data_IF_177233959475
#
_entry.id   IF_177233959475
#
_cell.length_a   1.000
_cell.length_b   1.000
_cell.length_c   1.000
_cell.angle_alpha   90.00
_cell.angle_beta   90.00
_cell.angle_gamma   90.00
#
_symmetry.space_group_name_H-M   'P 1'
#
loop_
_entity.id
_entity.type
_entity.pdbx_description
1 polymer ?
#
# COMPACT_ATOMS: atom_id res chain seq x y z
N UNK A 1 2.38 6.76 -19.67
CA UNK A 1 1.94 7.91 -19.37
C UNK A 1 0.57 7.86 -20.12
N UNK A 2 -0.53 7.82 -19.49
CA UNK A 2 -1.65 8.27 -20.35
C UNK A 2 -2.01 9.93 -20.08
N UNK A 3 -1.76 10.53 -20.69
CA UNK A 3 -1.45 12.36 -20.95
C UNK A 3 -3.00 12.85 -20.82
N UNK A 4 -4.15 11.82 -20.75
CA UNK A 4 -5.34 12.44 -20.28
C UNK A 4 -5.63 12.75 -18.67
N UNK A 5 -4.75 11.67 -18.10
CA UNK A 5 -5.20 11.46 -16.53
C UNK A 5 -4.07 12.19 -16.13
N UNK A 6 -2.74 11.85 -17.07
CA UNK A 6 -1.48 12.16 -15.67
C UNK A 6 -1.28 10.13 -15.25
N UNK A 7 -1.80 9.91 -15.24
CA UNK A 7 -1.53 8.70 -14.44
C UNK A 7 -0.74 7.10 -15.26
N UNK A 8 0.26 6.51 -15.11
CA UNK A 8 0.61 5.59 -15.58
C UNK A 8 -0.23 4.21 -15.31
N UNK A 9 0.25 3.59 -16.63
CA UNK A 9 -0.59 2.02 -17.60
C UNK A 9 0.41 1.63 -17.15
N UNK A 10 0.97 0.52 -16.65
CA UNK A 10 1.62 -0.61 -16.32
C UNK A 10 0.64 -1.87 -16.57
N UNK A 11 1.93 -3.18 -17.28
CA UNK A 11 1.13 -4.35 -17.81
C UNK A 11 1.50 -5.06 -19.10
N UNK A 12 2.14 -5.60 -19.64
CA UNK A 12 2.09 -6.87 -20.47
C UNK A 12 1.36 -8.40 -20.32
N UNK A 13 0.74 -8.63 -21.40
CA UNK A 13 0.29 -9.95 -21.09
C UNK A 13 1.06 -11.11 -20.71
N UNK A 14 0.66 -11.50 -20.06
CA UNK A 14 1.73 -12.89 -19.69
C UNK A 14 3.17 -12.24 -18.76
N UNK A 15 2.83 -10.85 -18.53
CA UNK A 15 4.47 -9.91 -17.61
C UNK A 15 3.69 -10.02 -16.04
N UNK A 16 4.28 -9.76 -14.68
CA UNK A 16 4.01 -9.52 -13.88
C UNK A 16 4.65 -8.18 -13.24
N UNK A 17 4.29 -6.96 -13.24
CA UNK A 17 4.92 -6.46 -13.15
C UNK A 17 4.77 -4.93 -11.68
N UNK A 18 4.32 -6.27 -10.95
CA UNK A 18 3.78 -5.35 -9.93
C UNK A 18 4.26 -5.99 -8.59
N UNK A 19 4.39 -5.81 -7.16
CA UNK A 19 4.84 -6.62 -6.35
C UNK A 19 4.26 -8.24 -5.84
N UNK A 20 2.69 -8.15 -6.48
CA UNK A 20 1.75 -8.99 -6.32
C UNK A 20 2.15 -9.87 -7.43
N UNK A 21 3.27 -10.44 -7.78
CA UNK A 21 3.49 -11.43 -9.03
C UNK A 21 3.86 -12.97 -8.70
N UNK A 22 2.88 -13.56 -8.12
CA UNK A 22 2.74 -15.04 -8.15
C UNK A 22 2.56 -15.60 -9.72
N UNK A 23 2.56 -16.76 -9.79
CA UNK A 23 2.91 -17.63 -11.01
C UNK A 23 2.38 -18.64 -11.09
N UNK A 24 1.47 -19.09 -11.66
CA UNK A 24 1.10 -20.79 -12.08
C UNK A 24 1.90 -21.08 -12.89
N UNK A 25 3.05 -21.73 -13.35
CA UNK A 25 3.18 -22.02 -14.71
C UNK A 25 3.04 -20.45 -15.47
N UNK A 26 2.57 -20.33 -16.50
CA UNK A 26 2.03 -19.53 -17.57
C UNK A 26 1.17 -18.22 -16.47
N UNK A 27 0.66 -18.54 -16.24
CA UNK A 27 -0.63 -18.45 -15.63
C UNK A 27 -0.64 -17.01 -14.37
N UNK A 28 -0.89 -15.79 -14.45
CA UNK A 28 -0.22 -14.43 -13.26
C UNK A 28 -1.55 -15.13 -12.32
N UNK A 29 -1.04 -14.86 -11.05
CA UNK A 29 -2.35 -15.72 -10.32
C UNK A 29 -3.02 -13.90 -9.65
N UNK A 30 -2.37 -12.49 -10.04
CA UNK A 30 -2.92 -11.41 -9.51
C UNK A 30 -2.72 -10.78 -10.48
N UNK A 31 -3.40 -10.60 -12.00
CA UNK A 31 -3.16 -9.99 -12.54
C UNK A 31 -3.52 -8.29 -12.32
N UNK A 32 -2.28 -7.76 -12.67
CA UNK A 32 -2.46 -6.43 -12.28
C UNK A 32 -2.10 -5.66 -13.43
N UNK A 33 -2.51 -5.30 -14.58
CA UNK A 33 -2.39 -4.66 -15.79
C UNK A 33 -3.45 -3.80 -16.05
N UNK A 34 -2.97 -2.76 -15.92
CA UNK A 34 -3.91 -1.07 -15.99
C UNK A 34 -3.01 0.03 -15.62
N UNK A 35 -3.81 0.42 -14.38
CA UNK A 35 -2.77 1.50 -13.65
C UNK A 35 -3.28 1.44 -11.96
N UNK A 36 -2.51 0.42 -11.85
CA UNK A 36 -2.20 -0.41 -10.31
C UNK A 36 -2.31 1.61 -9.19
N UNK A 37 -2.36 1.40 -8.13
CA UNK A 37 -3.07 2.63 -7.24
C UNK A 37 -1.82 3.27 -6.90
N UNK A 38 -1.13 1.76 -6.14
CA UNK A 38 0.29 2.30 -5.31
C UNK A 38 1.35 2.61 -6.75
N UNK A 39 1.26 2.56 -7.64
CA UNK A 39 2.56 2.45 -8.98
C UNK A 39 2.32 3.87 -8.91
N UNK A 40 1.08 4.32 -9.44
CA UNK A 40 0.72 5.98 -9.41
C UNK A 40 0.67 6.57 -8.52
N UNK A 41 1.08 6.21 -7.00
CA UNK A 41 1.12 7.09 -5.63
C UNK A 41 2.28 7.22 -5.82
N UNK A 42 3.65 6.57 -5.79
CA UNK A 42 4.83 6.35 -6.03
C UNK A 42 4.94 7.84 -7.32
N UNK A 43 4.78 7.27 -8.05
CA UNK A 43 4.65 8.55 -9.50
C UNK A 43 4.38 9.88 -9.30
N UNK A 44 2.93 10.04 -8.50
CA UNK A 44 2.70 11.54 -7.82
C UNK A 44 3.63 11.73 -7.00
N UNK A 45 4.14 11.10 -6.08
CA UNK A 45 5.69 11.26 -5.22
C UNK A 45 7.17 11.76 -6.01
N UNK A 46 6.98 11.25 -6.87
CA UNK A 46 8.16 11.02 -7.89
C UNK A 46 8.07 12.53 -8.17
N UNK A 47 6.84 13.07 -8.74
CA UNK A 47 6.64 14.51 -9.74
C UNK A 47 6.75 15.58 -8.76
N UNK A 48 6.13 15.42 -7.59
CA UNK A 48 6.54 15.69 -6.40
C UNK A 48 7.94 16.22 -6.27
N UNK A 49 8.48 15.32 -5.67
CA UNK A 49 10.08 15.59 -5.29
C UNK A 49 10.84 15.78 -6.77
N UNK A 50 11.02 15.72 -7.68
CA UNK A 50 11.40 16.47 -8.80
C UNK A 50 10.93 17.35 -8.96
N UNK A 51 9.97 18.08 -8.88
CA UNK A 51 9.72 19.65 -8.90
C UNK A 51 10.31 20.69 -7.61
N UNK A 52 10.61 19.33 -6.54
CA UNK A 52 11.40 20.03 -5.02
C UNK A 52 12.54 19.85 -5.66
N UNK A 53 13.31 19.10 -6.35
CA UNK A 53 14.86 19.11 -6.36
C UNK A 53 15.10 19.92 -7.52
N UNK A 54 14.28 20.47 -8.39
CA UNK A 54 14.66 21.35 -9.54
C UNK A 54 14.48 22.51 -8.82
N UNK A 55 13.65 22.86 -7.82
CA UNK A 55 14.00 24.09 -7.10
C UNK A 55 15.21 24.19 -6.71
N UNK A 56 15.57 23.34 -6.26
CA UNK A 56 16.62 23.48 -4.67
C UNK A 56 17.95 23.55 -5.89
N UNK A 57 17.95 23.01 -7.32
CA UNK A 57 18.71 23.04 -8.33
C UNK A 57 18.94 24.29 -9.04
N UNK A 58 17.70 25.04 -8.90
CA UNK A 58 18.01 26.17 -10.00
C UNK A 58 17.55 26.10 -10.91
N UNK A 59 16.96 25.24 -11.32
CA UNK A 59 16.85 24.37 -12.93
C UNK A 59 14.63 24.86 -12.78
N UNK A 60 14.53 24.58 -14.08
CA UNK A 60 13.00 24.71 -14.17
C UNK A 60 12.31 23.63 -13.37
N UNK A 61 11.31 23.79 -12.48
CA UNK A 61 10.44 22.96 -12.40
C UNK A 61 8.68 23.03 -12.70
N UNK A 62 8.53 23.36 -13.67
CA UNK A 62 7.13 23.49 -14.67
C UNK A 62 6.89 22.66 -15.16
N UNK A 63 7.19 21.38 -15.76
CA UNK A 63 6.89 20.45 -16.27
C UNK A 63 6.69 19.40 -15.08
N UNK A 64 7.51 19.35 -14.36
CA UNK A 64 7.25 18.37 -13.44
C UNK A 64 6.02 18.75 -12.52
N UNK A 65 5.89 19.93 -12.05
CA UNK A 65 4.67 20.44 -11.55
C UNK A 65 3.46 19.97 -12.08
N UNK A 66 3.11 20.69 -13.11
CA UNK A 66 2.06 20.68 -14.09
C UNK A 66 1.88 18.87 -14.34
N UNK A 67 2.73 18.16 -14.24
CA UNK A 67 2.29 16.57 -14.11
C UNK A 67 1.69 16.24 -13.24
N UNK A 68 2.29 16.37 -11.77
CA UNK A 68 2.38 16.34 -10.46
C UNK A 68 0.80 16.79 -10.37
N UNK A 69 0.16 18.00 -10.91
CA UNK A 69 -1.21 18.28 -10.49
C UNK A 69 -2.07 17.70 -11.73
N UNK A 70 -1.26 17.17 -13.19
CA UNK A 70 -2.48 16.24 -14.03
C UNK A 70 -2.77 15.09 -12.97
N UNK A 71 -1.38 14.24 -12.62
CA UNK A 71 -1.92 13.19 -11.55
C UNK A 71 -2.25 12.84 -10.28
N UNK A 72 -2.63 13.74 -9.74
CA UNK A 72 -3.61 14.40 -8.70
C UNK A 72 -4.82 14.67 -9.12
N UNK A 73 -5.25 15.60 -10.15
CA UNK A 73 -6.62 15.55 -10.67
C UNK A 73 -7.15 13.99 -11.21
N UNK A 74 -6.25 13.17 -12.16
CA UNK A 74 -6.46 12.28 -12.09
C UNK A 74 -6.52 10.98 -11.23
N UNK A 75 -6.12 10.75 -10.01
CA UNK A 75 -6.60 10.34 -8.94
C UNK A 75 -7.91 10.31 -8.35
N UNK A 76 -8.76 11.28 -8.92
CA UNK A 76 -10.09 11.33 -8.61
C UNK A 76 -10.73 10.04 -9.53
N UNK A 77 -10.38 9.79 -10.45
CA UNK A 77 -10.91 8.21 -10.94
C UNK A 77 -10.96 6.95 -10.23
N UNK A 78 -9.48 6.65 -9.27
CA UNK A 78 -9.42 5.87 -8.29
C UNK A 78 -10.11 5.95 -6.91
N UNK A 79 -11.24 6.69 -6.74
CA UNK A 79 -11.69 6.74 -6.07
C UNK A 79 -13.35 6.44 -6.24
N UNK A 80 -13.58 5.22 -5.41
CA UNK A 80 -15.16 4.20 -5.14
C UNK A 80 -16.19 5.07 -3.99
N UNK A 81 -17.20 5.99 -5.09
CA UNK A 81 -17.95 6.32 -4.25
C UNK A 81 -18.78 5.26 -3.44
N UNK A 82 -19.04 4.22 -4.01
CA UNK A 82 -20.03 3.12 -3.35
C UNK A 82 -19.47 2.00 -2.52
N UNK A 83 -18.05 2.20 -2.67
CA UNK A 83 -17.41 0.84 -2.34
C UNK A 83 -17.19 1.51 -0.65
N UNK A 84 -16.32 2.85 -1.25
CA UNK A 84 -15.80 3.70 -0.03
C UNK A 84 -14.56 3.49 0.45
N UNK A 85 -13.77 3.04 -0.87
CA UNK A 85 -12.25 2.96 -0.82
C UNK A 85 -12.05 3.31 -2.23
N UNK A 86 -10.45 2.89 -2.90
CA UNK A 86 -9.88 2.78 -4.34
C UNK A 86 -10.05 1.50 -4.79
N UNK A 87 -10.63 1.56 -6.17
CA UNK A 87 -10.12 0.68 -7.19
C UNK A 87 -8.49 0.27 -6.83
N UNK A 88 -8.48 -0.69 -7.14
CA UNK A 88 -7.11 -1.50 -6.98
C UNK A 88 -5.85 -1.04 -8.24
N UNK A 89 -6.83 -1.44 -9.21
CA UNK A 89 -6.31 -1.02 -10.73
C UNK A 89 -7.36 -0.68 -11.61
N UNK A 90 -7.36 0.47 -12.08
CA UNK A 90 -7.87 0.99 -12.94
C UNK A 90 -7.79 0.47 -14.28
N UNK A 91 -8.67 0.55 -15.39
CA UNK A 91 -8.50 0.71 -16.82
C UNK A 91 -7.88 -1.10 -17.38
N UNK A 92 -8.57 -2.22 -16.55
CA UNK A 92 -8.00 -3.25 -16.26
C UNK A 92 -7.91 -4.04 -17.73
N UNK A 93 -8.21 -4.91 -18.52
CA UNK A 93 -8.43 -5.58 -19.14
C UNK A 93 -9.83 -6.03 -19.40
N UNK A 94 -10.58 -6.59 -17.61
CA UNK A 94 -12.14 -6.47 -17.24
C UNK A 94 -12.60 -5.10 -16.99
N UNK A 95 -11.98 -4.03 -17.19
CA UNK A 95 -12.33 -3.06 -16.59
C UNK A 95 -11.74 -2.41 -15.39
N UNK A 96 -12.12 -1.72 -14.49
CA UNK A 96 -12.00 -1.18 -12.94
C UNK A 96 -12.11 -2.09 -12.10
N UNK A 97 -10.49 -2.53 -11.49
CA UNK A 97 -10.72 -3.60 -10.09
C UNK A 97 -10.95 -3.12 -8.63
N UNK A 98 -12.21 -3.78 -8.36
CA UNK A 98 -13.40 -3.11 -7.47
C UNK A 98 -12.33 -3.79 -5.84
N UNK A 99 -11.67 -5.07 -6.40
CA UNK A 99 -11.15 -5.46 -5.21
C UNK A 99 -10.84 -4.95 -3.96
N UNK A 100 -10.77 -4.82 -2.57
CA UNK A 100 -9.80 -4.36 -1.23
C UNK A 100 -9.18 -5.10 -0.94
N UNK A 101 -7.81 -3.97 -1.56
CA UNK A 101 -6.03 -4.75 -1.59
C UNK A 101 -5.90 -3.31 -0.70
N UNK A 102 -4.27 -4.09 -0.09
CA UNK A 102 -3.67 -2.75 0.84
C UNK A 102 -3.15 -2.20 -0.03
N UNK A 103 -2.50 -2.16 -1.15
CA UNK A 103 -1.92 -1.15 -2.09
C UNK A 103 -2.44 0.22 -2.23
N UNK A 104 -3.64 0.48 -1.85
CA UNK A 104 -4.33 2.13 -1.67
C UNK A 104 -3.53 2.94 -0.65
N UNK A 105 -3.20 1.98 0.71
CA UNK A 105 -2.25 2.82 1.62
C UNK A 105 -1.35 3.66 0.89
N UNK A 106 -0.74 3.40 -0.18
CA UNK A 106 0.34 4.14 -0.36
C UNK A 106 -0.11 5.05 -1.05
N UNK A 107 -1.10 5.69 -1.38
CA UNK A 107 -1.84 6.99 -1.72
C UNK A 107 -2.03 7.80 -0.45
N UNK A 108 -2.09 7.30 0.52
CA UNK A 108 -1.95 8.14 2.05
C UNK A 108 -0.36 8.08 2.79
N UNK A 109 0.42 7.12 3.02
CA UNK A 109 1.40 6.46 3.56
C UNK A 109 2.81 7.35 2.84
N UNK A 110 2.50 8.01 1.87
CA UNK A 110 4.17 8.57 0.85
C UNK A 110 3.58 9.83 1.30
N UNK A 111 4.88 10.88 1.24
CA UNK A 111 5.27 12.32 2.19
C UNK A 111 3.80 12.94 0.87
N UNK A 112 3.50 13.49 -0.04
CA UNK A 112 2.32 14.05 -1.02
C UNK A 112 1.06 13.07 -0.82
N UNK A 113 0.32 13.36 -0.81
CA UNK A 113 -1.21 12.32 -0.61
C UNK A 113 -1.99 13.22 -2.07
N UNK A 114 -2.38 12.29 -3.11
CA UNK A 114 -3.15 13.08 -4.03
C UNK A 114 -5.05 13.29 -3.90
N UNK A 115 -4.82 13.01 -2.08
CA UNK A 115 -6.69 13.08 -1.69
C UNK A 115 -6.34 13.79 -0.37
N UNK A 116 -7.56 14.32 -0.44
CA UNK A 116 -8.54 15.16 1.07
C UNK A 116 -8.31 14.46 2.08
N UNK A 117 -7.84 14.93 3.30
CA UNK A 117 -7.89 14.93 4.93
C UNK A 117 -9.22 13.69 5.06
N UNK A 118 -10.29 13.39 4.44
CA UNK A 118 -11.62 13.06 4.65
C UNK A 118 -11.10 11.63 3.75
N UNK A 119 -10.70 11.16 2.84
CA UNK A 119 -10.50 10.55 1.90
C UNK A 119 -9.50 9.61 2.88
N UNK A 120 -8.04 10.39 2.79
CA UNK A 120 -6.88 9.78 3.88
C UNK A 120 -7.36 8.48 4.71
N UNK A 121 -8.14 9.73 5.81
CA UNK A 121 -9.22 8.96 6.74
C UNK A 121 -10.24 7.56 6.50
N UNK A 122 -10.86 7.58 5.57
CA UNK A 122 -11.55 6.44 5.29
C UNK A 122 -10.54 5.64 4.68
N UNK A 123 -9.92 5.55 3.71
CA UNK A 123 -8.85 4.40 3.65
C UNK A 123 -7.97 3.77 4.19
N UNK A 124 -7.19 4.94 5.85
CA UNK A 124 -6.97 3.70 6.56
C UNK A 124 -7.97 3.04 7.42
N UNK A 125 -8.79 4.01 8.11
CA UNK A 125 -9.96 2.91 8.85
C UNK A 125 -10.36 1.56 7.80
N UNK A 126 -10.33 1.61 6.58
CA UNK A 126 -11.27 0.25 5.45
C UNK A 126 -9.92 -0.77 5.84
N UNK A 127 -8.60 -0.36 5.85
CA UNK A 127 -7.07 -0.74 5.71
C UNK A 127 -7.25 -1.58 7.03
N UNK A 128 -7.99 -0.87 8.07
CA UNK A 128 -7.54 -1.06 9.89
C UNK A 128 -8.58 -1.83 9.79
N UNK A 129 -9.81 -2.01 9.48
CA UNK A 129 -11.15 -3.08 9.38
C UNK A 129 -10.62 -4.62 8.85
N UNK A 130 -10.26 -4.23 7.68
CA UNK A 130 -10.58 -5.20 7.02
C UNK A 130 -9.41 -6.34 6.46
N UNK A 131 -8.40 -5.02 7.11
CA UNK A 131 -6.62 -6.05 5.97
C UNK A 131 -6.07 -6.26 7.48
N UNK A 132 -6.09 -4.98 8.11
CA UNK A 132 -4.95 -5.16 9.12
C UNK A 132 -4.84 -6.62 10.18
N UNK A 133 -4.07 -6.97 10.56
CA UNK A 133 -3.70 -8.25 11.42
C UNK A 133 -2.85 -7.85 12.28
N UNK A 134 -2.02 -9.27 13.32
CA UNK A 134 -1.41 -8.75 14.33
C UNK A 134 0.42 -8.56 13.55
N UNK A 135 0.48 -9.27 12.20
CA UNK A 135 1.48 -8.93 11.75
C UNK A 135 1.75 -8.29 10.09
N UNK A 136 0.63 -7.62 9.78
CA UNK A 136 0.22 -6.68 8.57
C UNK A 136 -0.40 -6.72 7.85
N UNK A 137 -0.94 -6.38 6.97
CA UNK A 137 -1.73 -6.40 6.08
C UNK A 137 -2.29 -7.81 5.31
N UNK A 138 -3.88 -8.38 5.44
CA UNK A 138 -4.29 -9.30 4.28
C UNK A 138 -3.41 -8.33 2.60
N UNK A 139 -3.42 -9.29 2.12
CA UNK A 139 -2.93 -8.72 0.32
C UNK A 139 -4.70 -8.65 -0.36
N UNK A 140 -5.49 -9.27 0.30
CA UNK A 140 -7.08 -8.95 -0.40
C UNK A 140 -7.55 -9.67 1.03
N UNK A 141 -9.40 -8.71 0.65
CA UNK A 141 -9.88 -8.98 1.82
C UNK A 141 -10.77 -10.47 2.34
N UNK A 142 -11.52 -10.35 3.23
CA UNK A 142 -11.74 -12.03 3.68
C UNK A 142 -13.02 -12.00 2.83
N UNK A 143 -13.59 -11.55 2.43
CA UNK A 143 -15.25 -11.37 1.77
C UNK A 143 -14.83 -11.51 0.42
N UNK A 144 -13.65 -11.54 -0.35
CA UNK A 144 -13.51 -11.48 -1.61
C UNK A 144 -14.13 -12.55 -2.00
N UNK A 145 -14.31 -13.14 -3.18
CA UNK A 145 -14.58 -14.77 -3.20
C UNK A 145 -13.41 -15.55 -3.55
N UNK A 146 -12.36 -15.37 -3.72
CA UNK A 146 -10.71 -15.28 -4.33
C UNK A 146 -9.93 -15.43 -3.13
N UNK A 147 -10.37 -15.10 -1.69
CA UNK A 147 -9.76 -15.03 -0.70
C UNK A 147 -9.20 -16.55 0.00
N UNK A 148 -7.99 -16.78 0.25
CA UNK A 148 -7.64 -17.71 0.58
C UNK A 148 -6.52 -17.31 1.87
N UNK A 149 -6.99 -17.59 2.96
CA UNK A 149 -6.57 -17.06 4.30
C UNK A 149 -5.55 -18.28 4.68
N UNK A 150 -5.29 -19.13 4.29
CA UNK A 150 -3.88 -20.04 4.77
C UNK A 150 -2.85 -20.54 3.31
N UNK A 151 -1.94 -20.19 3.29
CA UNK A 151 -0.65 -20.17 2.71
C UNK A 151 0.08 -22.42 2.89
N UNK A 152 -0.62 -23.10 2.73
CA UNK A 152 -0.58 -24.40 2.27
C UNK A 152 -0.74 -24.79 1.20
N UNK A 153 -0.32 -26.27 1.59
CA UNK A 153 -0.18 -26.94 0.31
C UNK A 153 1.01 -27.29 -0.65
N UNK A 154 0.36 -27.79 -2.06
CA UNK A 154 1.36 -27.50 -2.99
C UNK A 154 2.10 -26.53 -3.39
N UNK A 155 2.91 -26.61 -4.31
CA UNK A 155 3.80 -24.90 -4.95
C UNK A 155 2.39 -24.34 -5.72
N UNK A 156 1.51 -24.84 -6.66
CA UNK A 156 0.48 -24.47 -6.89
C UNK A 156 -0.43 -23.66 -6.21
N UNK A 157 -0.76 -24.35 -5.44
CA UNK A 157 -2.10 -23.88 -4.07
C UNK A 157 -1.46 -22.51 -3.23
N UNK A 158 0.15 -22.65 -3.27
CA UNK A 158 0.84 -21.75 -2.38
C UNK A 158 0.78 -19.87 -3.33
N UNK A 159 0.99 -20.53 -4.68
CA UNK A 159 1.44 -19.47 -5.72
C UNK A 159 -0.19 -19.10 -5.94
N UNK A 160 -1.04 -19.53 -5.84
CA UNK A 160 -2.58 -19.12 -6.02
C UNK A 160 -2.58 -18.03 -4.27
N UNK A 161 -2.35 -18.79 -3.24
CA UNK A 161 -2.62 -18.06 -2.21
C UNK A 161 -1.99 -16.74 -2.06
N UNK A 162 -0.79 -16.31 -1.99
CA UNK A 162 0.38 -15.81 -1.79
C UNK A 162 -0.02 -14.08 -2.20
N UNK A 163 -0.85 -13.69 -2.30
CA UNK A 163 -1.59 -12.23 -2.60
C UNK A 163 -2.66 -12.74 -3.04
N UNK A 164 -3.38 -13.59 -1.91
CA UNK A 164 -5.10 -13.87 -2.59
C UNK A 164 -5.45 -14.03 -0.76
N UNK A 165 -4.83 -13.44 -0.05
CA UNK A 165 -5.20 -13.69 1.63
C UNK A 165 -4.34 -13.29 2.13
N UNK A 166 -3.08 -14.09 1.98
CA UNK A 166 -1.85 -13.99 2.77
C UNK A 166 -1.48 -13.01 3.23
N UNK A 167 -0.61 -12.26 4.35
CA UNK A 167 -0.83 -11.21 5.17
C UNK A 167 0.66 -11.06 4.78
N UNK A 168 1.10 -9.57 4.50
CA UNK A 168 2.57 -9.22 4.07
C UNK A 168 2.82 -8.30 5.36
N UNK A 169 4.37 -8.86 5.81
CA UNK A 169 4.73 -7.93 7.33
C UNK A 169 4.83 -6.72 6.85
N UNK A 170 5.81 -6.33 5.86
CA UNK A 170 6.60 -4.93 5.18
C UNK A 170 5.45 -4.29 4.76
N UNK A 171 4.37 -4.32 4.79
CA UNK A 171 2.71 -3.74 4.50
C UNK A 171 2.57 -2.73 6.11
N UNK A 172 2.85 -3.34 7.16
CA UNK A 172 3.07 -2.60 8.61
C UNK A 172 3.49 -1.37 8.31
N UNK A 173 4.69 -1.21 7.82
CA UNK A 173 5.36 0.44 7.34
C UNK A 173 4.22 1.15 6.84
N UNK A 174 3.78 0.73 5.79
CA UNK A 174 3.17 1.91 5.18
C UNK A 174 1.94 2.16 5.61
N UNK A 175 1.25 1.65 6.49
CA UNK A 175 -0.20 1.73 7.54
C UNK A 175 0.01 2.34 8.35
N UNK A 176 1.33 1.93 9.31
CA UNK A 176 1.05 3.00 10.38
C UNK A 176 1.48 4.43 9.73
N UNK A 177 2.73 4.34 8.98
CA UNK A 177 2.95 5.77 8.67
C UNK A 177 1.83 6.81 8.38
N UNK A 178 0.83 5.82 7.40
CA UNK A 178 -0.63 6.27 7.10
C UNK A 178 -1.63 7.00 8.22
N UNK A 179 -1.22 6.20 9.49
CA UNK A 179 -2.22 5.95 10.51
C UNK A 179 -1.48 7.48 11.11
N UNK A 180 -0.45 7.41 11.73
CA UNK A 180 -0.25 8.31 12.31
C UNK A 180 -0.17 9.58 11.62
N UNK A 181 -0.22 9.50 10.68
CA UNK A 181 -0.50 11.35 9.31
C UNK A 181 -2.22 11.79 9.77
N UNK A 182 -2.70 10.64 9.36
CA UNK A 182 -4.53 11.10 9.60
C UNK A 182 -5.14 11.35 11.23
N UNK A 183 -4.16 10.45 12.03
CA UNK A 183 -4.52 10.30 13.26
C UNK A 183 -3.78 10.74 14.49
N UNK A 184 -2.52 10.70 14.24
CA UNK A 184 -1.57 11.93 15.12
C UNK A 184 -1.62 11.01 16.63
N UNK A 185 -1.85 9.82 16.21
CA UNK A 185 -1.94 8.74 17.73
C UNK A 185 -0.80 7.51 17.71
N UNK A 186 0.21 8.49 18.40
CA UNK A 186 1.26 7.22 18.51
C UNK A 186 1.63 6.38 19.72
N UNK A 187 0.43 5.99 20.03
CA UNK A 187 -0.02 5.29 20.87
C UNK A 187 -0.69 4.33 20.54
N UNK A 188 -1.51 4.48 19.67
CA UNK A 188 -2.12 3.67 18.83
C UNK A 188 -1.56 3.05 18.09
N UNK A 189 -0.03 3.47 16.94
CA UNK A 189 0.27 3.39 16.42
C UNK A 189 1.80 2.29 16.93
N UNK A 190 2.14 2.44 18.37
CA UNK A 190 2.80 1.53 19.18
C UNK A 190 2.49 0.22 19.24
N UNK A 191 1.11 0.08 19.34
CA UNK A 191 0.05 -1.41 19.85
C UNK A 191 0.41 -2.19 18.60
N UNK A 192 0.07 -1.63 16.78
CA UNK A 192 0.14 -2.37 15.98
C UNK A 192 1.54 -2.74 15.69
N UNK A 193 2.31 -1.84 16.60
CA UNK A 193 4.02 -2.75 15.92
C UNK A 193 4.16 -3.32 17.24
N UNK A 194 3.52 -3.81 18.61
CA UNK A 194 3.97 -4.75 19.45
C UNK A 194 4.09 -5.83 19.13
N UNK A 195 3.14 -6.43 18.19
CA UNK A 195 2.90 -8.17 17.83
C UNK A 195 4.22 -8.59 16.87
N UNK A 196 4.85 -7.67 16.31
CA UNK A 196 5.58 -7.95 15.20
C UNK A 196 7.37 -7.59 16.32
N UNK A 197 7.46 -7.05 17.12
CA UNK A 197 8.75 -6.94 17.78
C UNK A 197 8.44 -8.08 18.56
N UNK A 198 7.16 -8.90 19.50
CA UNK A 198 7.86 -10.02 20.09
C UNK A 198 7.67 -10.95 19.15
N UNK A 199 6.98 -10.83 17.54
CA UNK A 199 7.88 -11.89 16.65
C UNK A 199 9.25 -12.20 16.62
N UNK A 200 9.98 -10.82 16.87
CA UNK A 200 11.62 -11.38 16.72
C UNK A 200 12.09 -12.66 17.76
N UNK A 201 11.56 -13.30 18.42
CA UNK A 201 11.80 -14.08 19.52
C UNK A 201 11.09 -15.29 19.09
N UNK A 202 10.28 -15.20 18.16
CA UNK A 202 9.34 -16.38 17.52
C UNK A 202 9.96 -16.74 16.29
N UNK A 203 9.87 -17.66 16.16
CA UNK A 203 10.21 -18.50 14.41
C UNK A 203 11.31 -18.56 13.74
N UNK A 204 12.01 -16.95 13.79
CA UNK A 204 13.39 -16.67 13.59
C UNK A 204 13.76 -16.01 14.14
N UNK A 205 15.11 -16.25 15.10
CA UNK A 205 15.39 -15.48 16.01
C UNK A 205 16.13 -14.29 15.67
N UNK A 206 15.65 -12.93 16.03
CA UNK A 206 16.53 -12.11 15.31
C UNK A 206 15.99 -11.01 14.43
N UNK A 207 14.78 -11.71 13.58
CA UNK A 207 14.41 -11.21 12.22
C UNK A 207 13.33 -11.12 12.40
N UNK A 208 12.53 -10.97 11.09
CA UNK A 208 11.16 -11.27 10.76
C UNK A 208 10.35 -11.82 9.42
N UNK A 209 9.37 -12.63 9.86
CA UNK A 209 9.44 -13.61 8.34
C UNK A 209 8.32 -12.58 7.37
N UNK A 210 8.40 -13.40 6.07
CA UNK A 210 8.00 -12.53 4.87
C UNK A 210 6.98 -12.40 5.08
N UNK A 211 5.87 -13.34 4.93
CA UNK A 211 4.45 -13.57 5.39
C UNK A 211 3.57 -14.33 6.22
N UNK A 212 2.65 -14.48 6.56
CA UNK A 212 1.78 -14.86 7.68
C UNK A 212 0.34 -15.44 6.78
N UNK A 213 -0.56 -16.59 7.39
CA UNK A 213 -1.52 -16.66 7.17
C UNK A 213 -2.45 -15.58 7.41
N UNK A 214 -3.35 -15.47 6.69
CA UNK A 214 -4.16 -14.39 6.36
C UNK A 214 -5.72 -14.88 7.85
N UNK A 215 -5.54 -15.70 8.00
CA UNK A 215 -6.70 -16.06 9.34
C UNK A 215 -5.58 -16.61 10.69
N UNK A 216 -6.59 -16.19 11.56
CA UNK A 216 -6.48 -16.94 12.68
C UNK A 216 -5.96 -18.26 13.06
N UNK A 217 -4.50 -18.69 13.71
CA UNK A 217 -3.44 -18.02 14.46
C UNK A 217 -2.13 -17.14 13.72
N UNK A 218 -2.47 -16.80 12.22
CA UNK A 218 -1.59 -16.29 11.69
C UNK A 218 -0.19 -16.75 11.63
N UNK A 219 0.07 -17.87 11.08
CA UNK A 219 1.08 -18.83 11.51
C UNK A 219 1.71 -17.94 10.36
N UNK A 220 3.55 -17.53 10.63
CA UNK A 220 4.50 -17.69 10.02
C UNK A 220 4.37 -18.09 8.89
N UNK A 221 4.77 -18.04 7.67
CA UNK A 221 5.14 -18.47 6.60
C UNK A 221 6.39 -18.29 5.35
N UNK A 222 6.44 -19.17 4.15
CA UNK A 222 7.55 -18.19 3.37
C UNK A 222 8.88 -18.18 3.89
N UNK A 223 9.82 -17.00 3.43
CA UNK A 223 11.06 -16.83 3.99
C UNK A 223 10.78 -16.36 5.27
N UNK A 224 11.66 -17.07 6.07
CA UNK A 224 11.95 -16.86 7.36
C UNK A 224 12.35 -15.65 8.28
N UNK A 225 13.44 -15.36 7.11
CA UNK A 225 13.98 -13.77 7.59
C UNK A 225 13.88 -12.88 6.14
N UNK A 226 12.97 -11.99 5.70
CA UNK A 226 13.12 -11.20 4.61
C UNK A 226 13.28 -9.61 5.45
N UNK A 227 13.87 -9.18 4.12
CA UNK A 227 14.43 -7.97 4.28
C UNK A 227 13.47 -6.58 4.33
N UNK A 228 12.51 -7.34 3.63
CA UNK A 228 11.78 -5.45 3.35
C UNK A 228 10.82 -6.12 5.28
N UNK A 229 10.59 -6.71 5.42
CA UNK A 229 9.72 -6.64 6.10
C UNK A 229 10.83 -6.41 7.40
N UNK A 230 11.83 -6.49 7.78
CA UNK A 230 12.38 -6.06 8.83
C UNK A 230 12.75 -4.69 8.83
N UNK A 231 13.16 -3.89 6.99
CA UNK A 231 13.30 -2.68 7.07
C UNK A 231 11.95 -1.96 7.22
N UNK A 232 10.96 -2.03 7.09
CA UNK A 232 9.66 -1.33 7.05
C UNK A 232 9.36 -1.16 8.45
N UNK A 233 9.94 -2.68 9.40
CA UNK A 233 10.12 -2.23 10.83
C UNK A 233 10.63 -1.14 11.42
N UNK A 234 12.11 -1.10 10.93
CA UNK A 234 12.77 -0.32 11.49
C UNK A 234 12.35 0.97 11.10
N UNK A 235 11.85 1.33 10.22
CA UNK A 235 11.60 2.72 9.76
C UNK A 235 10.09 2.88 10.30
N UNK A 236 9.29 2.22 10.45
CA UNK A 236 8.03 2.45 11.16
C UNK A 236 8.25 2.98 12.69
N UNK A 237 9.29 2.35 13.61
CA UNK A 237 9.76 2.42 14.75
C UNK A 237 10.49 3.51 15.08
N UNK A 238 11.29 4.42 14.02
CA UNK A 238 11.88 5.52 13.59
C UNK A 238 10.72 6.82 13.54
N UNK A 239 10.21 6.44 12.56
CA UNK A 239 8.88 7.47 12.61
C UNK A 239 7.88 7.48 13.86
N UNK A 240 7.74 6.35 14.49
CA UNK A 240 7.05 6.46 15.50
C UNK A 240 7.72 7.26 16.89
N UNK A 241 8.94 7.00 17.14
CA UNK A 241 9.65 7.51 18.35
C UNK A 241 10.30 8.96 17.52
N UNK A 242 10.58 9.13 16.60
CA UNK A 242 11.20 11.04 16.05
C UNK A 242 9.40 12.03 16.03
N UNK A 243 8.45 11.03 16.09
CA UNK A 243 6.93 11.86 15.77
C UNK A 243 6.63 12.86 16.83
N UNK A 244 7.00 13.95 16.57
CA UNK A 244 6.85 14.97 16.99
C UNK A 244 5.05 15.32 16.96
N UNK A 245 4.31 15.72 18.31
CA UNK A 245 2.93 16.05 17.64
C UNK A 245 2.78 17.74 17.89
N UNK A 246 2.72 18.11 16.24
CA UNK A 246 2.99 19.59 15.74
C UNK A 246 1.30 19.72 15.50
N UNK A 247 0.82 20.91 15.63
CA UNK A 247 -0.18 21.58 15.12
C UNK A 247 -1.17 20.79 13.89
N UNK A 248 -2.16 20.89 13.65
CA UNK A 248 -2.86 20.13 12.20
C UNK A 248 -2.50 20.82 11.07
N UNK A 249 -1.84 20.46 9.83
CA UNK A 249 -1.86 21.25 8.64
C UNK A 249 -3.11 21.91 8.38
N UNK A 250 -3.28 22.94 8.39
CA UNK A 250 -4.17 23.91 8.03
C UNK A 250 -4.58 23.48 6.67
N UNK A 251 -6.00 23.18 6.69
CA UNK A 251 -6.84 23.11 5.00
C UNK A 251 -6.73 24.16 4.89
N UNK A 252 -6.19 23.55 3.11
CA UNK A 252 -5.91 24.91 2.13
C UNK A 252 -7.45 25.89 2.18
N UNK A 253 -6.93 26.79 1.84
CA UNK A 253 -8.92 27.66 2.11
C UNK A 253 -8.83 27.45 0.85
N UNK A 254 -10.02 26.68 0.79
CA UNK A 254 -11.04 26.14 -0.87
C UNK A 254 -11.08 27.58 -1.56
N UNK A 255 -10.58 27.94 -2.96
CA UNK A 255 -10.86 29.19 -3.13
C UNK A 255 -12.31 29.69 -3.68
N UNK A 256 -12.90 30.47 -3.25
CA UNK A 256 -14.52 30.60 -3.53
C UNK A 256 -14.48 31.34 -5.06
#
# INVERSE_FOLDING_TARGET
LDHADGLLRAGEEGLQLTWMDAKVGGWVATPRMGKPVEVNALWYNAMRAMAGFARIAKKPAGEYGDLADRTEAGFARFWNESLGYCYDVLDGPDGDDPSLRPNQIFAVSLPASPFGSDRQRVIVDVCARELLTSYGLRSLAPDHPSYVGQYIGDQPSRDMAYHQGTVWGWLLGPFVTAHLKVYRDPIRVQSFLTPMIRHLQSHGLGTLSEIFDGDPPFTPRGCIAQAWTVAELLRAWETLVTFKKGAPASARPRKK
#
